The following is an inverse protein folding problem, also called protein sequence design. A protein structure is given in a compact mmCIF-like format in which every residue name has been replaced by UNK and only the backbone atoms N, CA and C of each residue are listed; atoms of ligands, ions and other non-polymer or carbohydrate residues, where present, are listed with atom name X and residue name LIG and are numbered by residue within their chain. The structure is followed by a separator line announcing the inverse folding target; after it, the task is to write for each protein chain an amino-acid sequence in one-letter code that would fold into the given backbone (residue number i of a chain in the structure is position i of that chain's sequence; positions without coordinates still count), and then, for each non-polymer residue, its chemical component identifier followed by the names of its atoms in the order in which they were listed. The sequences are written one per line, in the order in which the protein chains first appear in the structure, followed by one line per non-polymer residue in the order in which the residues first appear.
data_IF_626645365761
#
_entry.id   IF_626645365761
#
_cell.length_a   1.000
_cell.length_b   1.000
_cell.length_c   1.000
_cell.angle_alpha   90.00
_cell.angle_beta   90.00
_cell.angle_gamma   90.00
#
_symmetry.space_group_name_H-M   'P 1'
#
loop_
_entity.id
_entity.type
_entity.pdbx_description
1 polymer ?
#
# COMPACT_ATOMS: atom_id res chain seq x y z
N UNK A 1 10.18 -6.30 -56.81
CA UNK A 1 9.38 -4.90 -57.22
C UNK A 1 9.21 -3.88 -56.71
N UNK A 2 9.74 -2.58 -56.34
CA UNK A 2 8.97 -1.72 -56.13
C UNK A 2 7.80 -0.62 -56.56
N UNK A 3 7.76 -0.25 -55.31
CA UNK A 3 6.56 1.27 -55.70
C UNK A 3 6.59 1.91 -54.02
N UNK A 4 6.92 2.56 -53.32
CA UNK A 4 7.11 4.03 -53.57
C UNK A 4 5.93 4.66 -52.51
N UNK A 5 6.42 5.02 -51.41
CA UNK A 5 6.78 6.04 -50.94
C UNK A 5 5.60 7.09 -51.17
N UNK A 6 4.51 8.00 -50.02
CA UNK A 6 3.92 9.08 -50.50
C UNK A 6 4.09 9.67 -49.23
N UNK A 7 4.47 10.66 -49.02
CA UNK A 7 4.91 11.67 -47.82
C UNK A 7 3.60 12.40 -47.54
N UNK A 8 3.27 12.93 -46.41
CA UNK A 8 2.50 13.75 -46.56
C UNK A 8 2.16 14.37 -45.35
N UNK A 9 3.22 15.74 -45.44
CA UNK A 9 3.81 16.75 -44.57
C UNK A 9 2.60 17.01 -44.59
N UNK A 10 1.94 17.71 -43.27
CA UNK A 10 1.05 18.01 -42.80
C UNK A 10 2.04 19.35 -41.99
N UNK A 11 2.03 21.04 -42.40
CA UNK A 11 2.64 21.58 -41.86
C UNK A 11 0.97 22.72 -41.34
N UNK A 12 1.23 23.12 -39.86
CA UNK A 12 1.07 24.76 -39.68
C UNK A 12 -0.43 25.16 -38.67
N UNK A 13 -0.88 24.70 -37.43
CA UNK A 13 -0.70 26.50 -37.00
C UNK A 13 -0.47 27.19 -35.71
N UNK A 14 0.07 27.52 -35.46
CA UNK A 14 0.43 28.61 -34.25
C UNK A 14 -0.83 29.35 -33.77
N UNK A 15 -0.84 29.43 -32.40
CA UNK A 15 -2.07 30.14 -32.23
C UNK A 15 -1.30 30.65 -30.69
N UNK A 16 -0.50 31.68 -30.70
CA UNK A 16 -0.47 32.38 -29.04
C UNK A 16 -1.59 33.33 -28.91
N UNK A 17 -2.89 33.34 -28.14
CA UNK A 17 -2.73 34.36 -27.02
C UNK A 17 -3.35 34.11 -25.74
N UNK A 18 -2.82 34.44 -24.83
CA UNK A 18 -2.91 36.04 -24.19
C UNK A 18 -2.92 35.65 -22.48
N UNK A 19 -2.22 36.38 -21.75
CA UNK A 19 -2.39 36.52 -20.36
C UNK A 19 -4.04 36.76 -20.10
N UNK A 20 -3.96 36.30 -19.17
CA UNK A 20 -4.75 36.27 -17.66
C UNK A 20 -4.62 36.41 -16.67
N UNK A 21 -4.54 37.79 -15.88
CA UNK A 21 -4.09 38.19 -14.77
C UNK A 21 -5.11 37.20 -13.50
N UNK A 22 -4.44 37.23 -12.42
CA UNK A 22 -5.00 37.27 -11.00
C UNK A 22 -5.51 38.73 -10.56
N UNK A 23 -6.46 38.02 -9.80
CA UNK A 23 -6.99 38.48 -8.77
C UNK A 23 -6.70 38.32 -7.54
N UNK A 24 -5.82 39.34 -6.86
CA UNK A 24 -5.85 38.76 -4.99
C UNK A 24 -6.67 39.68 -4.77
N UNK A 25 -6.94 38.66 -3.69
CA UNK A 25 -8.38 39.13 -2.51
C UNK A 25 -7.82 38.85 -1.17
N UNK A 26 -7.67 39.88 -0.45
CA UNK A 26 -7.09 39.97 0.77
C UNK A 26 -7.73 39.51 1.72
N UNK A 27 -7.06 39.34 3.00
CA UNK A 27 -7.09 39.03 4.16
C UNK A 27 -8.30 39.72 5.13
N UNK A 28 -9.07 39.14 4.94
CA UNK A 28 -9.38 40.00 6.40
C UNK A 28 -9.57 39.24 8.10
N UNK A 29 -9.15 39.86 8.96
CA UNK A 29 -8.69 39.34 10.57
C UNK A 29 -9.98 39.50 11.07
N UNK A 30 -9.82 37.97 12.25
CA UNK A 30 -10.65 38.24 13.52
C UNK A 30 -11.84 39.20 13.56
N UNK A 31 -12.78 38.69 14.83
CA UNK A 31 -11.91 39.19 16.35
C UNK A 31 -12.24 37.67 17.26
N UNK A 32 -11.58 37.74 18.08
CA UNK A 32 -11.59 36.98 19.72
C UNK A 32 -12.70 37.14 20.06
N UNK A 33 -13.08 35.80 20.48
CA UNK A 33 -13.93 36.20 22.03
C UNK A 33 -13.68 35.75 23.14
N UNK A 34 -13.28 36.52 23.88
CA UNK A 34 -12.77 35.54 25.00
C UNK A 34 -14.11 35.58 26.27
N UNK A 35 -14.29 34.54 26.46
CA UNK A 35 -14.93 33.79 27.75
C UNK A 35 -14.17 33.60 28.73
N UNK A 36 -14.20 33.98 29.70
CA UNK A 36 -14.28 34.25 30.85
C UNK A 36 -14.27 32.72 32.13
N UNK A 37 -13.35 32.39 32.76
CA UNK A 37 -12.90 31.26 33.67
C UNK A 37 -13.75 32.10 34.70
N UNK A 38 -14.71 31.15 35.88
CA UNK A 38 -15.40 30.93 37.13
C UNK A 38 -15.74 29.74 37.42
N UNK A 39 -14.25 29.57 38.73
CA UNK A 39 -14.31 28.36 39.42
C UNK A 39 -15.43 28.50 40.25
N UNK A 40 -16.03 27.30 40.50
CA UNK A 40 -17.06 27.12 41.70
C UNK A 40 -16.69 26.03 42.13
N UNK A 41 -16.14 26.25 44.07
CA UNK A 41 -15.75 25.22 44.92
C UNK A 41 -17.07 25.05 45.11
N UNK A 42 -17.28 23.95 45.79
CA UNK A 42 -17.98 23.42 46.81
C UNK A 42 -17.41 21.88 47.34
N UNK A 43 -16.79 21.47 48.78
CA UNK A 43 -16.50 20.85 49.20
C UNK A 43 -17.43 19.68 50.14
N UNK A 44 -16.66 19.02 50.71
CA UNK A 44 -16.79 17.06 50.51
C UNK A 44 -18.73 16.55 51.31
N UNK A 45 -18.89 15.73 50.81
CA UNK A 45 -19.48 14.92 51.76
C UNK A 45 -18.93 13.65 51.51
N UNK A 46 -18.61 13.44 53.51
CA UNK A 46 -18.06 12.02 53.58
C UNK A 46 -19.27 11.18 54.14
N UNK A 47 -19.58 9.76 53.47
CA UNK A 47 -20.63 8.83 53.84
C UNK A 47 -19.19 7.47 53.88
N UNK A 48 -19.21 6.79 54.52
CA UNK A 48 -18.70 5.75 55.70
C UNK A 48 -18.74 4.41 54.63
N UNK A 49 -18.17 3.64 54.79
CA UNK A 49 -17.36 2.46 54.62
C UNK A 49 -18.56 1.19 53.91
N UNK A 50 -19.06 0.59 53.28
CA UNK A 50 -18.81 -1.11 53.32
C UNK A 50 -18.33 -2.07 52.51
N UNK A 51 -17.70 -2.86 52.91
CA UNK A 51 -16.14 -3.65 52.56
C UNK A 51 -17.47 -4.65 51.15
N UNK A 52 -17.54 -4.28 49.66
CA UNK A 52 -17.68 -5.37 49.03
C UNK A 52 -16.71 -6.06 48.57
N UNK A 53 -16.49 -7.09 48.72
CA UNK A 53 -15.80 -8.34 48.34
C UNK A 53 -15.63 -8.34 46.83
N UNK A 54 -14.52 -8.08 46.18
CA UNK A 54 -13.58 -7.93 45.24
C UNK A 54 -13.60 -9.59 44.73
N UNK A 55 -14.17 -9.64 43.48
CA UNK A 55 -14.12 -11.08 42.85
C UNK A 55 -13.27 -11.02 41.51
N UNK A 56 -12.06 -11.47 42.58
CA UNK A 56 -10.75 -11.52 41.77
C UNK A 56 -11.22 -12.58 40.45
N UNK A 57 -11.77 -12.18 39.53
CA UNK A 57 -11.01 -12.69 38.42
C UNK A 57 -10.35 -12.91 37.76
N UNK A 58 -9.60 -14.37 38.28
CA UNK A 58 -8.33 -14.83 37.82
C UNK A 58 -8.75 -14.79 36.21
N UNK A 59 -8.09 -13.71 35.80
CA UNK A 59 -7.68 -13.64 34.44
C UNK A 59 -6.81 -14.60 33.94
N UNK A 60 -7.40 -16.41 33.59
CA UNK A 60 -6.46 -17.09 32.90
C UNK A 60 -5.48 -15.86 31.54
N UNK A 61 -4.12 -16.41 31.69
CA UNK A 61 -3.72 -15.77 30.20
C UNK A 61 -4.55 -16.37 29.41
N UNK A 62 -5.09 -15.82 28.26
CA UNK A 62 -4.91 -16.46 27.16
C UNK A 62 -4.25 -17.26 26.49
N UNK A 63 -3.94 -18.04 26.57
CA UNK A 63 -2.63 -19.07 25.83
C UNK A 63 -2.51 -18.47 24.51
N UNK A 64 -1.53 -17.76 23.79
CA UNK A 64 -1.41 -17.22 22.48
C UNK A 64 -1.18 -18.67 21.95
N UNK A 65 -2.09 -18.63 20.32
CA UNK A 65 -2.18 -20.21 20.27
C UNK A 65 -1.49 -19.78 18.65
N UNK A 66 -0.62 -20.49 19.05
CA UNK A 66 0.52 -20.88 18.12
C UNK A 66 0.58 -20.82 16.61
N UNK A 67 0.94 -19.85 16.05
CA UNK A 67 1.06 -19.31 14.25
C UNK A 67 0.78 -20.65 13.57
N UNK A 68 -0.33 -20.90 12.88
CA UNK A 68 -0.46 -22.38 11.99
C UNK A 68 -0.03 -22.16 10.75
N UNK A 69 0.40 -21.16 10.06
CA UNK A 69 1.36 -20.47 8.75
C UNK A 69 2.45 -19.69 9.21
N UNK A 70 3.53 -19.65 8.42
CA UNK A 70 4.56 -19.11 8.53
C UNK A 70 4.44 -18.01 6.57
N UNK A 71 4.33 -16.89 6.87
CA UNK A 71 4.40 -16.44 5.53
C UNK A 71 5.86 -15.62 5.32
N UNK A 72 6.32 -16.12 4.05
CA UNK A 72 7.72 -15.62 3.71
C UNK A 72 7.62 -13.89 2.77
N UNK A 73 7.58 -12.93 3.84
CA UNK A 73 7.63 -12.02 3.16
C UNK A 73 8.88 -11.50 2.63
N UNK A 74 8.73 -10.98 0.95
CA UNK A 74 10.33 -10.70 0.60
C UNK A 74 9.86 -8.80 0.82
N UNK A 75 11.27 -8.55 1.44
CA UNK A 75 11.21 -7.20 1.31
C UNK A 75 12.58 -6.43 0.86
N UNK A 76 12.55 -5.29 0.22
CA UNK A 76 13.68 -4.84 -0.04
C UNK A 76 15.04 -4.01 0.89
N UNK A 77 16.19 -4.20 0.93
CA UNK A 77 16.90 -3.63 1.57
C UNK A 77 17.30 -2.16 1.87
N UNK A 78 17.53 -1.69 2.88
CA UNK A 78 17.85 -0.12 2.62
C UNK A 78 18.27 0.27 1.67
N UNK A 79 19.37 -0.59 0.94
CA UNK A 79 20.07 0.49 -0.49
C UNK A 79 18.64 -0.40 -1.99
N UNK A 80 17.99 -0.99 -1.89
CA UNK A 80 17.39 -0.91 -2.85
C UNK A 80 18.10 -1.74 -3.77
N UNK A 81 19.18 -2.93 -3.48
CA UNK A 81 20.17 -3.32 -3.94
C UNK A 81 19.46 -5.37 -4.23
N UNK A 82 18.96 -5.61 -3.29
CA UNK A 82 19.00 -6.97 -2.03
C UNK A 82 17.29 -7.24 -1.50
N UNK A 83 17.02 -8.72 -2.10
CA UNK A 83 15.39 -8.59 -1.29
C UNK A 83 16.08 -9.49 -0.29
N UNK A 84 15.25 -9.32 1.33
CA UNK A 84 15.76 -9.95 2.35
C UNK A 84 13.88 -10.33 2.32
N UNK A 85 14.51 -11.63 3.53
CA UNK A 85 12.92 -12.25 3.58
C UNK A 85 13.31 -12.20 5.12
N UNK A 86 11.37 -11.38 5.89
CA UNK A 86 11.01 -11.78 6.87
C UNK A 86 9.93 -12.44 7.01
N UNK A 87 9.39 -13.45 7.83
CA UNK A 87 8.61 -13.64 8.46
C UNK A 87 7.45 -13.50 9.63
N UNK A 88 6.54 -13.71 8.83
CA UNK A 88 5.41 -12.94 9.19
C UNK A 88 4.08 -14.40 9.85
N UNK A 89 3.74 -14.12 10.83
CA UNK A 89 2.82 -15.56 11.44
C UNK A 89 1.71 -14.97 11.19
N UNK A 90 0.94 -16.34 10.59
CA UNK A 90 -0.60 -16.13 9.87
C UNK A 90 -1.23 -17.29 10.60
N UNK A 91 -2.48 -17.63 10.99
CA UNK A 91 -3.70 -18.52 11.13
C UNK A 91 -3.78 -19.32 9.76
N UNK A 92 -3.81 -19.16 8.34
CA UNK A 92 -3.74 -19.84 7.41
C UNK A 92 -2.92 -18.88 6.25
N UNK A 93 -2.65 -19.16 5.52
CA UNK A 93 -2.15 -18.83 3.94
C UNK A 93 -3.00 -18.44 3.11
N UNK A 94 -3.66 -17.28 2.78
CA UNK A 94 -4.93 -16.97 1.76
C UNK A 94 -4.27 -15.77 1.17
N UNK A 95 -4.82 -15.14 0.16
CA UNK A 95 -4.61 -14.05 -0.42
C UNK A 95 -4.60 -12.89 0.64
N UNK A 96 -5.75 -12.71 1.40
CA UNK A 96 -5.72 -11.25 1.94
C UNK A 96 -4.61 -11.88 3.36
N UNK A 97 -4.49 -12.70 3.82
CA UNK A 97 -3.15 -13.05 4.89
C UNK A 97 -1.98 -12.31 4.24
N UNK A 98 -1.84 -12.53 3.07
CA UNK A 98 -0.21 -12.62 2.66
C UNK A 98 -0.30 -10.98 1.89
N UNK A 99 -1.50 -10.35 1.58
CA UNK A 99 -1.80 -9.27 1.44
C UNK A 99 -1.16 -8.28 2.60
N UNK A 100 -2.14 -8.29 3.76
CA UNK A 100 -1.86 -7.84 5.25
C UNK A 100 -0.26 -7.90 5.36
N UNK A 101 0.41 -9.33 5.39
CA UNK A 101 1.55 -9.26 5.69
C UNK A 101 2.61 -8.55 4.52
N UNK A 102 2.28 -8.44 3.65
CA UNK A 102 3.17 -7.18 2.98
C UNK A 102 2.77 -5.45 3.68
N UNK A 103 1.79 -5.65 3.75
CA UNK A 103 1.27 -3.94 4.39
C UNK A 103 1.61 -4.06 6.18
N UNK A 104 2.01 -5.07 6.72
CA UNK A 104 2.55 -5.15 7.58
C UNK A 104 4.61 -5.10 7.76
N UNK A 105 4.89 -5.53 6.70
CA UNK A 105 5.55 -5.11 6.46
C UNK A 105 6.56 -3.90 5.38
N UNK A 106 5.59 -2.92 5.45
CA UNK A 106 5.14 -1.52 5.12
C UNK A 106 6.08 -1.71 3.43
N UNK A 107 6.13 -2.80 2.89
CA UNK A 107 6.27 -3.01 1.68
C UNK A 107 5.34 -2.49 0.47
N UNK A 108 3.61 -2.48 1.14
CA UNK A 108 2.53 -1.84 0.16
C UNK A 108 1.91 -0.87 0.57
N UNK A 109 0.90 0.50 0.39
CA UNK A 109 0.92 1.66 1.16
C UNK A 109 -0.34 0.74 1.75
N UNK A 110 -0.70 1.24 3.50
CA UNK A 110 -1.92 1.27 3.90
C UNK A 110 -3.37 1.21 3.34
N UNK A 111 -3.41 2.32 2.56
CA UNK A 111 -4.64 3.03 1.63
C UNK A 111 -4.76 1.30 0.54
N UNK A 112 -3.56 0.79 -0.09
CA UNK A 112 -4.08 0.29 -1.29
C UNK A 112 -4.94 -0.63 -0.71
N UNK A 113 -5.84 -1.71 -1.33
CA UNK A 113 -7.13 -2.44 -1.04
C UNK A 113 -6.45 -3.57 -2.10
N UNK A 114 -6.65 -5.20 -1.94
CA UNK A 114 -7.02 -6.42 -2.42
C UNK A 114 -8.39 -6.04 -3.22
N UNK A 115 -8.38 -6.09 -4.85
CA UNK A 115 -9.37 -5.99 -5.33
C UNK A 115 -9.98 -7.24 -5.65
N UNK A 116 -9.43 -8.54 -6.03
CA UNK A 116 -9.44 -9.63 -6.41
C UNK A 116 -8.20 -10.22 -6.78
N UNK A 117 -8.38 -11.62 -6.39
CA UNK A 117 -7.18 -12.39 -6.55
C UNK A 117 -7.59 -13.48 -6.83
N UNK A 118 -6.72 -14.63 -8.30
CA UNK A 118 -7.11 -15.83 -8.40
C UNK A 118 -6.20 -16.45 -8.61
N UNK A 119 -5.92 -17.85 -8.92
CA UNK A 119 -5.21 -19.03 -8.81
C UNK A 119 -5.24 -19.98 -10.05
N UNK A 120 -4.55 -19.88 -11.03
CA UNK A 120 -4.93 -20.84 -12.18
C UNK A 120 -4.04 -21.74 -12.55
N UNK A 121 -3.88 -22.60 -11.64
CA UNK A 121 -2.99 -24.14 -11.75
C UNK A 121 -1.33 -23.36 -11.84
N UNK A 122 -1.08 -22.58 -10.74
CA UNK A 122 0.09 -21.67 -10.61
C UNK A 122 0.10 -20.40 -11.53
N UNK A 123 -0.92 -19.96 -11.80
CA UNK A 123 -0.57 -18.90 -13.01
C UNK A 123 -1.49 -17.60 -11.24
N UNK A 124 -1.43 -16.43 -10.81
CA UNK A 124 -1.65 -16.03 -10.41
C UNK A 124 -1.94 -14.52 -11.04
N UNK A 125 -3.33 -14.01 -10.57
CA UNK A 125 -3.84 -12.49 -10.74
C UNK A 125 -3.67 -11.87 -9.59
N UNK A 126 -3.84 -10.71 -9.35
CA UNK A 126 -3.76 -9.66 -7.94
C UNK A 126 -4.12 -8.19 -8.65
N UNK A 127 -5.24 -8.25 -8.67
CA UNK A 127 -5.69 -6.83 -8.35
C UNK A 127 -5.71 -5.70 -7.39
N UNK A 128 -5.08 -4.67 -7.66
CA UNK A 128 -4.87 -4.10 -6.46
C UNK A 128 -5.83 -2.98 -6.59
N UNK A 129 -6.55 -1.88 -6.05
CA UNK A 129 -6.50 -0.49 -5.99
C UNK A 129 -5.50 0.38 -6.49
N UNK A 130 -6.14 1.46 -7.15
CA UNK A 130 -5.37 2.48 -8.15
C UNK A 130 -4.10 3.29 -6.45
N UNK A 131 -4.40 3.05 -5.64
CA UNK A 131 -3.28 3.63 -4.47
C UNK A 131 -1.65 2.78 -4.91
N UNK A 132 -1.73 1.43 -5.46
CA UNK A 132 -0.85 0.88 -5.43
C UNK A 132 0.04 0.99 -6.59
N UNK A 133 -0.84 1.43 -7.61
CA UNK A 133 -0.47 2.02 -9.11
C UNK A 133 0.43 3.74 -8.73
N UNK A 134 -0.16 4.56 -7.95
CA UNK A 134 0.02 5.74 -7.45
C UNK A 134 1.44 5.63 -6.70
N UNK A 135 1.39 4.93 -6.02
CA UNK A 135 2.95 4.77 -5.23
C UNK A 135 3.84 3.83 -6.00
N UNK A 136 4.09 2.95 -6.74
CA UNK A 136 4.97 2.41 -7.81
C UNK A 136 5.21 3.83 -8.51
N UNK A 137 4.33 4.33 -9.50
CA UNK A 137 4.79 6.23 -10.25
C UNK A 137 5.50 6.71 -9.23
N UNK A 138 5.45 6.71 -8.06
CA UNK A 138 6.45 8.01 -7.11
C UNK A 138 7.74 7.83 -7.03
N UNK A 139 8.12 6.15 -7.42
CA UNK A 139 9.07 5.84 -7.38
C UNK A 139 10.42 6.09 -8.85
N UNK A 140 11.65 5.41 -8.36
CA UNK A 140 12.59 5.48 -9.21
C UNK A 140 13.05 4.36 -9.71
N UNK A 141 13.63 3.99 -10.92
CA UNK A 141 13.82 2.43 -11.44
C UNK A 141 13.88 1.48 -10.37
N UNK A 142 15.11 1.82 -9.71
CA UNK A 142 15.35 0.61 -8.26
C UNK A 142 14.34 0.39 -7.56
N UNK A 143 13.53 1.50 -7.11
CA UNK A 143 12.57 1.14 -5.90
C UNK A 143 11.32 0.56 -6.74
N UNK A 144 10.74 0.67 -7.57
CA UNK A 144 9.76 -0.21 -8.69
C UNK A 144 10.65 -1.29 -8.71
N UNK A 145 11.60 -1.87 -9.05
CA UNK A 145 12.02 -3.29 -8.98
C UNK A 145 11.70 -4.03 -7.84
N UNK A 146 11.95 -3.22 -7.13
CA UNK A 146 12.65 -3.84 -5.38
C UNK A 146 10.85 -4.12 -5.08
N UNK A 147 9.93 -3.33 -4.92
CA UNK A 147 8.39 -3.02 -4.55
C UNK A 147 7.88 -3.76 -5.37
N UNK A 148 7.93 -3.91 -6.62
CA UNK A 148 7.22 -5.02 -7.68
C UNK A 148 7.71 -6.54 -7.21
N UNK A 149 8.94 -6.82 -7.14
CA UNK A 149 9.66 -8.33 -6.78
C UNK A 149 9.08 -8.79 -5.47
N UNK A 150 9.17 -7.81 -4.58
CA UNK A 150 8.81 -8.02 -3.09
C UNK A 150 7.48 -8.47 -2.93
N UNK A 151 6.06 -7.42 -3.89
CA UNK A 151 4.98 -8.56 -4.54
C UNK A 151 5.16 -9.96 -4.84
N UNK A 152 5.79 -9.84 -5.72
CA UNK A 152 5.54 -10.74 -6.60
C UNK A 152 6.31 -12.27 -6.06
N UNK A 153 7.28 -12.09 -5.49
CA UNK A 153 8.17 -13.22 -4.80
C UNK A 153 7.10 -13.65 -3.62
N UNK A 154 6.53 -12.55 -3.14
CA UNK A 154 5.89 -13.25 -1.58
C UNK A 154 4.87 -14.04 -2.01
N UNK A 155 4.06 -13.54 -3.07
CA UNK A 155 2.90 -14.00 -3.70
C UNK A 155 3.14 -15.41 -4.10
N UNK A 156 3.89 -15.74 -5.36
CA UNK A 156 4.58 -16.95 -5.86
C UNK A 156 5.40 -17.82 -4.72
N UNK A 157 5.89 -17.49 -3.61
CA UNK A 157 6.52 -18.45 -2.42
C UNK A 157 5.34 -18.66 -1.68
N UNK A 158 4.12 -17.87 -1.93
CA UNK A 158 3.09 -18.19 -0.24
C UNK A 158 2.21 -19.51 -1.42
N UNK A 159 2.34 -19.36 -2.44
CA UNK A 159 0.78 -19.97 -3.44
C UNK A 159 1.90 -20.84 -4.18
N UNK A 160 3.18 -21.25 -4.08
CA UNK A 160 4.11 -22.41 -4.56
C UNK A 160 3.45 -21.46 -6.45
N UNK A 161 3.65 -20.75 -6.85
CA UNK A 161 2.96 -20.29 -8.21
C UNK A 161 4.21 -19.95 -9.09
N UNK A 162 4.10 -20.28 -10.23
CA UNK A 162 5.07 -19.45 -11.19
C UNK A 162 5.03 -18.32 -11.88
N UNK A 163 4.12 -17.77 -12.03
CA UNK A 163 3.63 -16.40 -12.55
C UNK A 163 3.07 -15.53 -11.84
N UNK A 164 2.96 -14.30 -11.81
CA UNK A 164 1.98 -13.19 -11.66
C UNK A 164 1.44 -11.97 -12.46
N UNK A 165 0.34 -12.12 -12.52
CA UNK A 165 -0.20 -10.99 -13.55
C UNK A 165 -0.29 -9.73 -12.56
N UNK A 166 -0.26 -8.80 -12.77
CA UNK A 166 -0.42 -7.50 -12.01
C UNK A 166 -1.15 -6.40 -12.27
N UNK A 167 -2.37 -6.05 -11.46
CA UNK A 167 -4.02 -5.48 -11.95
C UNK A 167 -3.84 -4.16 -11.45
N UNK A 168 -4.22 -3.02 -11.94
CA UNK A 168 -4.95 -1.88 -10.73
C UNK A 168 -6.16 -1.31 -11.26
N UNK A 169 -7.28 -1.31 -10.87
CA UNK A 169 -8.28 -1.21 -11.11
C UNK A 169 -9.06 -2.34 -12.64
N UNK A 170 -8.50 -3.48 -12.66
CA UNK A 170 -9.05 -4.30 -13.44
C UNK A 170 -7.78 -3.89 -14.96
N UNK A 171 -7.01 -3.08 -14.83
CA UNK A 171 -6.14 -3.11 -15.68
C UNK A 171 -4.80 -3.94 -15.47
N UNK A 172 -3.97 -3.92 -16.64
CA UNK A 172 -2.72 -4.21 -16.79
C UNK A 172 -2.08 -2.84 -15.58
N UNK A 173 -1.01 -3.30 -14.81
CA UNK A 173 -0.41 -1.96 -13.55
C UNK A 173 0.62 -1.36 -14.43
N UNK A 174 0.34 0.15 -14.69
CA UNK A 174 1.34 1.22 -15.19
C UNK A 174 1.88 1.80 -14.09
N UNK A 175 2.78 1.87 -14.17
CA UNK A 175 3.76 2.65 -13.71
C UNK A 175 4.28 3.71 -14.55
N UNK A 176 5.25 4.59 -13.93
CA UNK A 176 6.01 6.07 -14.16
C UNK A 176 7.10 5.37 -15.40
N UNK A 177 7.34 4.22 -16.00
CA UNK A 177 8.74 3.14 -16.46
C UNK A 177 7.64 2.70 -17.66
N UNK A 178 7.05 1.62 -17.07
CA UNK A 178 6.61 0.17 -17.75
C UNK A 178 4.99 0.13 -17.40
N UNK A 179 4.38 -0.58 -18.52
CA UNK A 179 2.66 -0.94 -18.07
C UNK A 179 3.19 -2.72 -18.62
N UNK A 180 2.68 -3.57 -17.61
CA UNK A 180 3.27 -4.62 -17.25
C UNK A 180 1.88 -5.63 -17.61
N UNK A 181 2.04 -5.90 -19.00
CA UNK A 181 0.94 -6.91 -19.85
C UNK A 181 1.51 -8.35 -19.71
N UNK A 182 2.14 -8.75 -19.33
CA UNK A 182 3.03 -10.07 -19.31
C UNK A 182 2.84 -10.60 -17.80
N UNK A 183 2.65 -11.78 -17.11
CA UNK A 183 2.30 -12.03 -16.02
C UNK A 183 4.07 -11.98 -15.89
N UNK A 184 4.62 -11.49 -14.18
CA UNK A 184 5.74 -11.78 -13.91
C UNK A 184 5.90 -13.30 -13.30
N UNK A 185 7.15 -13.42 -13.53
CA UNK A 185 7.98 -14.33 -13.14
C UNK A 185 8.78 -14.24 -11.50
N UNK A 186 9.36 -15.04 -10.99
CA UNK A 186 10.30 -14.18 -9.79
C UNK A 186 11.44 -13.61 -10.00
N UNK A 187 11.25 -12.44 -9.39
CA UNK A 187 12.64 -11.60 -9.48
C UNK A 187 13.62 -12.22 -8.57
N UNK A 188 14.98 -12.62 -9.73
CA UNK A 188 16.16 -13.11 -8.88
C UNK A 188 16.60 -11.56 -8.36
N UNK A 189 17.13 -12.20 -6.96
CA UNK A 189 18.19 -11.16 -6.15
C UNK A 189 19.53 -11.07 -7.36
N UNK A 190 19.97 -9.83 -7.41
CA UNK A 190 21.20 -9.93 -7.38
C UNK A 190 21.97 -10.12 -6.27
N UNK A 191 22.06 -11.18 -6.22
CA UNK A 191 22.60 -12.03 -5.06
C UNK A 191 23.72 -11.40 -5.32
N UNK A 192 24.21 -10.67 -3.87
CA UNK A 192 26.46 -10.68 -3.98
C UNK A 192 26.81 -12.11 -3.56
#
# INVERSE_FOLDING_TARGET
MKKTILCMVLVLALALAACGKAPSAEVTAAPSAEVTIVPEETKPVETEAAPSEIPTATEEPAEAEEPKAIINVYVSDEMAEHFVIIQESANAVDENTVFDALKAAGTIPQETSLLSFSNDGGALTLDMSGEFASYVCSMGTSGEYMLLGSVVNTYLTAFEAQTLTLLSNGNPLETGHNVYFEPLGFFADNVA
#
